data_IF_069672573000
#
_entry.id   IF_069672573000
#
_cell.length_a   1.000
_cell.length_b   1.000
_cell.length_c   1.000
_cell.angle_alpha   90.00
_cell.angle_beta   90.00
_cell.angle_gamma   90.00
#
_symmetry.space_group_name_H-M   'P 1'
#
loop_
_entity.id
_entity.type
_entity.pdbx_description
1 polymer ?
#
# COMPACT_ATOMS: atom_id res chain seq x y z
N UNK A 1 14.89 11.09 -13.50
CA UNK A 1 13.75 9.62 -12.54
C UNK A 1 12.20 10.38 -12.72
N UNK A 2 11.45 9.52 -12.95
CA UNK A 2 10.03 9.96 -12.93
C UNK A 2 9.66 10.14 -11.52
N UNK A 3 9.18 11.46 -11.89
CA UNK A 3 8.87 12.53 -10.60
C UNK A 3 7.50 11.48 -9.57
N UNK A 4 8.34 10.99 -8.41
CA UNK A 4 6.71 10.53 -7.36
C UNK A 4 6.11 11.99 -7.14
N UNK A 5 4.46 11.71 -7.43
CA UNK A 5 4.49 12.92 -6.59
C UNK A 5 4.69 12.92 -5.27
N UNK A 6 4.61 13.84 -4.57
CA UNK A 6 5.25 13.83 -2.88
C UNK A 6 3.80 14.00 -1.93
N UNK A 7 4.01 13.56 -0.74
CA UNK A 7 3.38 13.36 0.31
C UNK A 7 4.08 13.68 1.32
N UNK A 8 3.19 14.60 2.14
CA UNK A 8 3.80 14.69 3.35
C UNK A 8 4.41 13.82 4.38
N UNK A 9 5.15 13.46 5.41
CA UNK A 9 5.21 12.37 6.18
C UNK A 9 4.11 11.96 7.10
N UNK A 10 3.89 10.88 7.17
CA UNK A 10 2.65 10.03 7.52
C UNK A 10 1.32 10.95 7.64
N UNK A 11 1.42 11.15 6.26
CA UNK A 11 -0.30 11.68 5.98
C UNK A 11 -1.04 10.83 5.45
N UNK A 12 -2.15 10.90 5.42
CA UNK A 12 -3.56 10.36 5.13
C UNK A 12 -3.18 10.00 3.19
N UNK A 13 -2.43 10.72 2.22
CA UNK A 13 -2.23 10.77 1.04
C UNK A 13 -0.92 9.43 0.86
N UNK A 14 0.09 9.85 1.85
CA UNK A 14 1.17 8.71 1.97
C UNK A 14 0.54 7.48 2.31
N UNK A 15 -0.25 7.40 3.15
CA UNK A 15 -1.00 5.48 3.84
C UNK A 15 -1.40 4.99 2.98
N UNK A 16 -2.69 5.99 2.18
CA UNK A 16 -2.97 5.64 1.05
C UNK A 16 -2.71 5.14 0.06
N UNK A 17 -1.63 5.55 -0.52
CA UNK A 17 -0.42 4.84 -1.15
C UNK A 17 -0.04 3.90 -1.49
N UNK A 18 0.28 4.03 0.27
CA UNK A 18 1.08 2.07 0.18
C UNK A 18 0.50 1.03 0.64
N UNK A 19 -1.11 1.55 0.67
CA UNK A 19 -2.51 0.65 -0.02
C UNK A 19 -2.40 0.60 -1.35
N UNK A 20 -2.34 1.37 -2.31
CA UNK A 20 -2.41 1.27 -3.62
C UNK A 20 -1.31 0.82 -4.47
N UNK A 21 -0.26 0.91 -3.69
CA UNK A 21 0.79 0.05 -4.04
C UNK A 21 0.92 -1.50 -3.94
N UNK A 22 0.04 -1.87 -2.46
CA UNK A 22 -0.63 -3.25 -2.42
C UNK A 22 -1.43 -4.14 -3.24
N UNK A 23 -2.97 -3.23 -3.44
CA UNK A 23 -3.99 -3.69 -4.45
C UNK A 23 -3.72 -3.22 -5.57
N UNK A 24 -2.54 -2.65 -6.45
CA UNK A 24 -2.25 -2.63 -7.78
C UNK A 24 -1.51 -3.93 -8.37
N UNK A 25 -0.82 -4.77 -7.44
CA UNK A 25 -0.29 -6.24 -7.35
C UNK A 25 -0.73 -6.77 -8.16
N UNK A 26 -2.08 -6.94 -8.06
CA UNK A 26 -3.52 -8.06 -9.00
C UNK A 26 -3.67 -7.09 -10.26
N UNK A 27 -3.53 -6.01 -10.39
CA UNK A 27 -3.52 -5.04 -11.60
C UNK A 27 -5.34 -5.15 -11.98
N UNK A 28 -6.28 -5.30 -11.07
CA UNK A 28 -7.80 -4.21 -10.88
C UNK A 28 -8.09 -4.07 -9.39
N UNK A 29 -8.52 -3.10 -9.40
CA UNK A 29 -9.33 -2.80 -8.38
C UNK A 29 -10.63 -3.56 -8.25
N UNK A 30 -10.79 -4.31 -7.07
CA UNK A 30 -12.17 -5.35 -7.01
C UNK A 30 -13.16 -4.07 -5.98
N UNK A 31 -14.50 -4.33 -6.11
CA UNK A 31 -15.46 -3.96 -5.53
C UNK A 31 -15.25 -4.48 -3.68
N UNK A 32 -14.81 -5.68 -3.69
CA UNK A 32 -14.41 -6.52 -2.73
C UNK A 32 -13.37 -5.86 -1.78
N UNK A 33 -12.21 -5.30 -2.41
CA UNK A 33 -11.32 -4.72 -1.82
C UNK A 33 -11.69 -3.19 -0.89
N UNK A 34 -12.25 -2.66 -1.70
CA UNK A 34 -12.86 -1.33 -1.16
C UNK A 34 -13.89 -1.49 -0.28
N UNK A 35 -14.89 -2.69 -0.26
CA UNK A 35 -15.27 -2.97 0.76
C UNK A 35 -14.74 -3.40 1.58
N UNK A 36 -13.78 -4.20 1.69
CA UNK A 36 -12.71 -4.38 2.76
C UNK A 36 -12.32 -2.94 3.54
N UNK A 37 -11.71 -2.35 2.82
CA UNK A 37 -11.18 -0.96 3.47
C UNK A 37 -12.32 -0.11 3.91
N UNK A 38 -13.58 -0.11 3.88
CA UNK A 38 -14.46 0.40 4.66
C UNK A 38 -15.19 -0.55 5.94
N UNK A 39 -15.23 -1.59 5.85
CA UNK A 39 -15.17 -2.67 7.03
C UNK A 39 -13.95 -2.54 7.55
N UNK A 40 -12.60 -2.23 7.11
CA UNK A 40 -11.65 -2.02 7.98
C UNK A 40 -11.80 -1.05 8.87
N UNK A 41 -12.00 0.02 8.52
CA UNK A 41 -12.75 1.38 9.19
C UNK A 41 -11.32 2.39 8.49
N UNK A 42 -10.53 1.95 7.70
CA UNK A 42 -9.55 2.93 6.69
C UNK A 42 -9.99 4.34 6.81
N UNK A 43 -10.89 4.43 5.77
CA UNK A 43 -11.11 5.57 5.94
C UNK A 43 -11.87 6.84 6.67
N UNK A 44 -12.18 5.74 7.41
CA UNK A 44 -12.60 6.86 9.21
C UNK A 44 -11.53 6.97 9.79
N UNK A 45 -10.54 6.18 10.04
CA UNK A 45 -9.16 6.05 10.85
C UNK A 45 -7.93 7.08 10.09
N UNK A 46 -8.71 7.38 8.58
CA UNK A 46 -7.19 8.06 8.13
C UNK A 46 -8.50 9.57 7.94
N UNK A 47 -9.35 9.71 8.31
CA UNK A 47 -9.96 10.97 8.28
C UNK A 47 -10.06 11.46 6.43
N UNK A 48 -10.57 10.50 5.83
CA UNK A 48 -10.79 10.54 4.33
C UNK A 48 -11.69 9.61 3.82
N UNK A 49 -12.08 9.93 2.78
CA UNK A 49 -13.62 9.08 2.13
C UNK A 49 -13.10 8.45 0.91
N UNK A 50 -13.90 7.58 0.03
CA UNK A 50 -13.63 6.79 -1.09
C UNK A 50 -13.32 7.50 -2.35
N UNK A 51 -13.85 8.91 -2.31
CA UNK A 51 -13.16 9.77 -3.44
C UNK A 51 -11.98 9.98 -3.27
N UNK A 52 -11.48 10.44 -1.93
CA UNK A 52 -9.80 10.78 -1.57
C UNK A 52 -8.89 9.17 -1.95
N UNK A 53 -9.64 7.94 -1.76
CA UNK A 53 -8.89 7.17 -2.25
C UNK A 53 -8.70 6.51 -3.40
N UNK A 54 -9.46 6.68 -4.35
CA UNK A 54 -10.15 6.60 -5.19
C UNK A 54 -8.79 7.80 -6.45
N UNK A 55 -8.62 8.91 -6.17
CA UNK A 55 -8.09 10.27 -6.54
C UNK A 55 -6.40 9.60 -6.09
N UNK A 56 -6.10 9.43 -4.88
CA UNK A 56 -4.46 8.77 -4.67
C UNK A 56 -4.07 7.58 -5.45
N UNK A 57 -5.21 6.88 -5.58
CA UNK A 57 -4.94 5.42 -6.41
C UNK A 57 -4.59 5.77 -7.72
N UNK A 58 -5.44 6.63 -8.66
CA UNK A 58 -5.34 7.30 -10.26
C UNK A 58 -3.93 7.80 -9.74
N UNK A 59 -3.81 9.08 -9.25
CA UNK A 59 -2.35 9.44 -9.11
C UNK A 59 -1.16 8.11 -8.81
N UNK A 60 -1.21 7.56 -7.92
CA UNK A 60 -0.27 6.50 -7.96
C UNK A 60 -0.42 5.59 -9.09
N UNK A 61 -1.33 5.46 -10.14
CA UNK A 61 -1.17 4.75 -11.46
C UNK A 61 -0.35 5.39 -12.42
N UNK A 62 -0.97 6.68 -12.40
CA UNK A 62 -0.35 7.82 -13.36
C UNK A 62 1.46 7.67 -12.85
N UNK A 63 1.41 7.63 -11.77
CA UNK A 63 3.11 7.82 -10.94
C UNK A 63 3.32 6.23 -11.46
N UNK A 64 3.28 5.10 -11.73
CA UNK A 64 3.67 3.80 -11.79
C UNK A 64 3.65 3.87 -13.29
N UNK A 65 2.90 4.13 -14.42
CA UNK A 65 3.10 4.43 -15.64
C UNK A 65 4.28 4.90 -15.97
N UNK A 66 4.61 6.53 -15.51
CA UNK A 66 5.48 6.92 -15.71
C UNK A 66 6.95 6.47 -15.36
N UNK A 67 7.05 5.28 -14.33
CA UNK A 67 8.09 4.74 -13.55
C UNK A 67 8.26 3.60 -14.86
N UNK A 68 7.60 2.93 -15.03
CA UNK A 68 7.67 2.23 -16.16
C UNK A 68 7.72 1.99 -17.38
N UNK A 69 7.76 3.37 -17.71
CA UNK A 69 8.28 4.35 -19.66
C UNK A 69 8.09 3.06 -20.35
N UNK A 70 9.19 2.96 -20.97
CA UNK A 70 8.67 1.75 -22.11
C UNK A 70 9.22 0.43 -22.20
N UNK A 71 9.29 0.37 -20.64
CA UNK A 71 8.77 -1.26 -20.04
C UNK A 71 8.17 -1.97 -20.14
N UNK A 72 7.98 -3.00 -21.01
CA UNK A 72 6.75 -4.20 -20.54
C UNK A 72 5.95 -4.74 -20.00
N UNK A 73 6.58 -4.58 -18.72
CA UNK A 73 6.71 -4.71 -17.38
C UNK A 73 7.10 -3.64 -16.72
N UNK A 74 5.92 -3.55 -15.74
CA UNK A 74 6.55 -2.84 -14.36
C UNK A 74 6.79 -3.91 -13.15
N UNK A 75 8.13 -4.48 -12.95
CA UNK A 75 8.41 -4.66 -11.54
C UNK A 75 7.49 -4.25 -10.44
N UNK A 76 6.57 -4.62 -10.22
CA UNK A 76 5.80 -3.99 -9.09
C UNK A 76 6.52 -4.43 -7.61
N UNK A 77 7.95 -5.08 -7.68
CA UNK A 77 8.44 -5.93 -6.98
C UNK A 77 10.10 -4.74 -7.14
N UNK A 78 10.18 -3.98 -7.87
CA UNK A 78 11.06 -3.00 -8.10
C UNK A 78 11.57 -2.50 -6.66
N UNK A 79 12.64 -2.93 -5.82
CA UNK A 79 12.82 -2.72 -4.20
C UNK A 79 12.82 -1.07 -4.48
N UNK A 80 13.37 -0.25 -4.97
CA UNK A 80 13.81 0.89 -5.20
C UNK A 80 12.57 1.49 -5.07
N UNK A 81 11.57 0.94 -5.82
CA UNK A 81 10.00 2.11 -5.81
C UNK A 81 9.29 1.57 -5.05
N UNK A 82 9.27 0.52 -4.01
CA UNK A 82 9.01 0.16 -2.65
C UNK A 82 9.37 1.01 -1.71
N UNK A 83 10.55 1.12 -1.38
CA UNK A 83 11.10 1.69 -0.82
C UNK A 83 10.90 3.26 -0.31
N UNK A 84 10.93 3.85 -1.44
CA UNK A 84 9.90 5.34 -1.85
C UNK A 84 9.04 5.27 -1.53
N UNK A 85 8.30 4.57 -1.80
CA UNK A 85 6.37 4.43 -1.45
C UNK A 85 6.38 4.64 -0.25
N UNK A 86 7.60 3.36 0.45
CA UNK A 86 7.27 3.60 2.04
C UNK A 86 8.25 4.08 3.01
N UNK A 87 8.86 5.29 2.32
CA UNK A 87 9.73 6.70 2.96
C UNK A 87 8.74 7.28 3.74
N UNK A 88 7.36 8.11 3.23
CA UNK A 88 6.83 8.79 4.18
C UNK A 88 6.61 8.33 5.13
N UNK A 89 6.13 7.05 5.92
CA UNK A 89 5.68 6.30 6.31
C UNK A 89 6.82 6.00 7.46
N UNK A 90 7.34 7.04 8.23
CA UNK A 90 7.95 6.74 9.42
C UNK A 90 7.18 6.76 11.08
N UNK A 91 6.30 7.04 11.59
CA UNK A 91 5.85 6.41 12.48
C UNK A 91 5.40 5.04 12.82
N UNK A 92 5.65 4.97 13.99
CA UNK A 92 5.45 3.23 14.62
C UNK A 92 4.29 3.01 14.30
N UNK A 93 2.99 3.80 14.59
CA UNK A 93 2.13 3.19 15.08
C UNK A 93 0.99 3.19 12.94
N UNK A 94 1.43 4.10 12.57
CA UNK A 94 1.34 3.80 11.42
C UNK A 94 1.44 2.64 10.53
N UNK A 95 3.04 2.43 11.03
CA UNK A 95 3.47 1.61 10.40
C UNK A 95 3.11 -0.02 10.62
N UNK A 96 2.57 -0.20 11.94
CA UNK A 96 1.82 -1.48 12.40
C UNK A 96 0.51 -1.60 11.92
N UNK A 97 -0.18 -0.22 12.00
CA UNK A 97 -1.26 0.04 10.97
C UNK A 97 -1.79 -0.87 10.21
N UNK A 98 -0.48 -0.01 9.28
CA UNK A 98 -0.50 -0.64 7.48
C UNK A 98 -0.05 -1.70 7.19
N UNK A 99 0.68 -2.45 8.40
CA UNK A 99 0.55 -3.85 8.03
C UNK A 99 -0.06 -4.87 8.02
N UNK A 100 -1.06 -4.12 9.46
CA UNK A 100 -2.73 -4.92 9.82
C UNK A 100 -3.05 -5.01 8.68
N UNK A 101 -3.93 -3.81 8.18
CA UNK A 101 -4.66 -4.31 7.28
C UNK A 101 -4.12 -4.57 5.82
N UNK A 102 -2.84 -4.28 5.35
CA UNK A 102 -2.36 -4.98 4.46
C UNK A 102 -2.49 -6.66 4.48
N UNK A 103 -2.36 -7.29 5.53
CA UNK A 103 -2.60 -8.88 5.87
C UNK A 103 -4.23 -9.09 5.73
N UNK A 104 -4.71 -8.27 6.10
CA UNK A 104 -6.49 -8.29 6.43
C UNK A 104 -6.98 -8.29 5.12
N UNK A 105 -6.44 -7.33 4.28
CA UNK A 105 -6.61 -7.13 2.58
C UNK A 105 -6.10 -8.34 1.59
N UNK A 106 -4.65 -8.81 2.10
CA UNK A 106 -4.61 -10.20 1.45
C UNK A 106 -5.41 -11.06 1.96
N UNK A 107 -5.91 -11.38 2.83
CA UNK A 107 -6.62 -12.80 3.36
C UNK A 107 -8.05 -12.32 2.94
N UNK A 108 -8.39 -11.35 2.23
CA UNK A 108 -10.04 -11.44 1.84
C UNK A 108 -9.74 -12.08 0.26
N UNK A 109 -8.68 -12.54 0.04
CA UNK A 109 -8.62 -13.13 -1.60
C UNK A 109 -8.54 -14.19 -1.21
N UNK A 110 -7.86 -15.01 -0.09
CA UNK A 110 -7.25 -15.90 0.14
C UNK A 110 -6.30 -16.41 0.05
N UNK A 111 -5.14 -15.77 -0.82
CA UNK A 111 -3.81 -15.54 -1.20
C UNK A 111 -3.28 -14.61 -1.31
N UNK A 112 -1.66 -14.41 -1.20
CA UNK A 112 -1.15 -13.68 -1.40
C UNK A 112 -0.48 -13.79 -2.99
N UNK A 113 -0.97 -13.24 -3.96
CA UNK A 113 0.10 -13.57 -5.06
C UNK A 113 1.44 -13.39 -4.88
N UNK A 114 2.37 -14.35 -5.76
CA UNK A 114 4.36 -13.76 -5.66
C UNK A 114 4.61 -12.51 -5.25
N UNK A 115 3.76 -11.58 -6.01
CA UNK A 115 4.26 -10.24 -6.02
C UNK A 115 3.88 -9.39 -4.92
N UNK A 116 2.62 -9.74 -4.11
CA UNK A 116 2.23 -9.28 -3.15
C UNK A 116 3.41 -9.70 -2.14
N UNK A 117 2.96 -10.77 -1.91
CA UNK A 117 4.22 -11.22 -0.75
C UNK A 117 5.50 -11.04 -0.40
N UNK A 118 6.55 -10.36 -2.23
CA UNK A 118 7.58 -9.82 -2.14
C UNK A 118 7.11 -8.53 -1.64
N UNK A 119 6.42 -7.42 -1.88
CA UNK A 119 6.15 -6.19 -1.58
C UNK A 119 5.86 -6.03 -0.13
N UNK A 120 5.00 -7.28 0.71
CA UNK A 120 4.68 -7.62 2.11
C UNK A 120 5.73 -7.66 2.83
N UNK A 121 6.56 -8.64 2.25
CA UNK A 121 8.10 -8.99 3.71
C UNK A 121 8.74 -7.42 3.54
N UNK A 122 9.34 -7.17 2.05
CA UNK A 122 10.10 -5.88 2.09
C UNK A 122 9.44 -4.72 3.13
N UNK A 123 8.14 -4.50 2.90
CA UNK A 123 7.84 -3.60 4.21
C UNK A 123 7.81 -3.89 5.23
N UNK A 124 7.65 -5.54 5.37
CA UNK A 124 7.87 -5.54 7.32
C UNK A 124 9.97 -5.54 7.57
N UNK A 125 10.59 -5.97 6.62
CA UNK A 125 11.64 -5.74 7.01
C UNK A 125 12.37 -4.08 6.92
N UNK A 126 11.62 -3.57 6.54
CA UNK A 126 12.16 -2.15 6.14
C UNK A 126 11.23 -1.55 7.51
N UNK A 127 10.39 -2.20 7.86
CA UNK A 127 10.05 -1.80 8.93
C UNK A 127 9.98 -2.10 10.62
N UNK A 128 10.99 -2.84 9.85
CA UNK A 128 11.71 -3.92 11.14
C UNK A 128 10.49 -4.88 12.28
N UNK A 129 9.57 -5.00 11.24
CA UNK A 129 8.08 -5.67 12.36
C UNK A 129 8.16 -7.01 12.10
N UNK A 130 8.12 -7.48 12.97
CA UNK A 130 7.89 -9.22 13.14
C UNK A 130 6.26 -9.55 13.00
N UNK A 131 6.25 -10.12 12.06
CA UNK A 131 4.82 -10.49 11.45
C UNK A 131 4.11 -11.45 12.66
N UNK A 132 4.48 -11.62 13.83
CA UNK A 132 4.27 -12.90 14.96
C UNK A 132 3.79 -11.33 15.91
N UNK A 133 4.11 -10.47 15.95
CA UNK A 133 3.79 -9.43 16.87
C UNK A 133 2.45 -8.37 16.33
N UNK A 134 2.52 -9.08 14.66
CA UNK A 134 0.60 -8.23 14.36
C UNK A 134 -0.27 -8.79 15.07
N UNK A 135 -0.01 -10.11 15.58
CA UNK A 135 -1.45 -11.01 15.81
C UNK A 135 -2.09 -10.55 17.25
N UNK A 136 -0.89 -9.97 18.07
CA UNK A 136 -0.62 -9.35 18.79
C UNK A 136 -2.17 -8.43 19.13
N UNK A 137 -2.87 -8.08 20.24
CA UNK A 137 -3.64 -6.69 20.59
C UNK A 137 -3.02 -5.88 20.80
N UNK A 138 -2.80 -4.56 20.25
CA UNK A 138 -2.23 -3.46 21.50
C UNK A 138 -2.71 -3.26 22.76
#
# INVERSE_FOLDING_TARGET
>A
MPEITPYADNSAEAMLRVISLFIIGDGEVKDEEMDMLEKLGVFERFGVDRDDFARIFDGYCDDLIAHAGTARFVGLADPDWVDTILAPVTDRISRRTLARILLLLARSDGFFSDAELVIYRQMLDRWEIDIDSLAEPD
#
